data_IF_165964471965
#
_entry.id   IF_165964471965
#
_cell.length_a   1.000
_cell.length_b   1.000
_cell.length_c   1.000
_cell.angle_alpha   90.00
_cell.angle_beta   90.00
_cell.angle_gamma   90.00
#
_symmetry.space_group_name_H-M   'P 1'
#
loop_
_entity.id
_entity.type
_entity.pdbx_description
1 polymer ?
#
# COMPACT_ATOMS: atom_id res chain seq x y z
N UNK A 1 -52.08 -79.32 -2.82
CA UNK A 1 -50.49 -79.26 -3.38
C UNK A 1 -50.70 -78.00 -4.08
N UNK A 2 -49.05 -77.81 -3.97
CA UNK A 2 -48.93 -76.02 -4.63
C UNK A 2 -49.65 -74.66 -4.65
N UNK A 3 -49.09 -74.13 -4.07
CA UNK A 3 -47.66 -73.11 -4.19
C UNK A 3 -48.07 -71.68 -3.86
N UNK A 4 -47.23 -71.62 -2.51
CA UNK A 4 -46.69 -70.55 -1.87
C UNK A 4 -46.24 -69.31 -2.88
N UNK A 5 -46.76 -68.12 -3.19
CA UNK A 5 -45.85 -67.06 -3.79
C UNK A 5 -45.72 -66.02 -2.50
N UNK A 6 -44.18 -66.25 -2.17
CA UNK A 6 -43.65 -64.90 -1.22
C UNK A 6 -43.56 -63.56 -2.39
N UNK A 7 -43.90 -62.65 -2.25
CA UNK A 7 -43.76 -61.71 -3.07
C UNK A 7 -42.12 -60.88 -2.42
N UNK A 8 -41.51 -61.27 -3.12
CA UNK A 8 -39.86 -60.68 -2.83
C UNK A 8 -40.05 -59.45 -3.88
N UNK A 9 -40.14 -57.81 -3.57
CA UNK A 9 -39.65 -57.11 -4.39
C UNK A 9 -39.70 -55.91 -3.24
N UNK A 10 -37.93 -55.77 -3.06
CA UNK A 10 -37.20 -54.74 -3.51
C UNK A 10 -36.74 -53.87 -3.20
N UNK A 11 -35.93 -54.27 -2.26
CA UNK A 11 -35.04 -52.50 -1.70
C UNK A 11 -35.07 -51.40 -2.85
N UNK A 12 -35.57 -50.70 -2.72
CA UNK A 12 -35.94 -49.03 -3.29
C UNK A 12 -35.04 -48.55 -2.71
N UNK A 13 -33.92 -49.01 -1.70
CA UNK A 13 -32.57 -48.04 -1.27
C UNK A 13 -31.57 -48.16 -2.29
N UNK A 14 -32.35 -47.38 -3.63
CA UNK A 14 -30.79 -46.93 -3.93
C UNK A 14 -31.05 -45.38 -4.39
N UNK A 15 -30.09 -44.45 -3.82
CA UNK A 15 -29.31 -43.43 -4.12
C UNK A 15 -30.26 -42.22 -3.24
N UNK A 16 -30.11 -41.99 -2.24
CA UNK A 16 -29.88 -40.93 -1.54
C UNK A 16 -28.32 -40.86 -1.37
N UNK A 17 -27.58 -40.38 -2.70
CA UNK A 17 -26.53 -40.39 -3.09
C UNK A 17 -25.80 -38.59 -2.68
N UNK A 18 -25.53 -39.19 -1.13
CA UNK A 18 -25.05 -37.82 -0.82
C UNK A 18 -24.22 -36.43 -1.57
N UNK A 19 -26.13 -35.52 -2.03
CA UNK A 19 -24.89 -34.67 -2.46
C UNK A 19 -24.68 -33.11 -2.45
N UNK A 20 -24.20 -33.12 -1.00
CA UNK A 20 -23.55 -32.44 0.14
C UNK A 20 -22.10 -32.58 -0.51
N UNK A 21 -21.37 -33.26 -1.52
CA UNK A 21 -20.37 -33.20 -1.92
C UNK A 21 -19.88 -32.36 -2.65
N UNK A 22 -21.28 -32.41 -4.06
CA UNK A 22 -21.39 -31.47 -5.37
C UNK A 22 -21.81 -30.36 -4.60
N UNK A 23 -22.28 -29.69 -4.02
CA UNK A 23 -22.29 -28.38 -3.28
C UNK A 23 -21.25 -27.80 -2.38
N UNK A 24 -20.29 -28.78 -1.69
CA UNK A 24 -19.61 -28.07 -1.17
C UNK A 24 -18.08 -27.78 -2.21
N UNK A 25 -18.21 -28.42 -3.15
CA UNK A 25 -17.39 -28.03 -4.28
C UNK A 25 -17.79 -26.77 -5.42
N UNK A 26 -18.92 -26.31 -5.55
CA UNK A 26 -19.71 -25.30 -5.55
C UNK A 26 -19.41 -24.33 -4.89
N UNK A 27 -19.68 -23.99 -3.54
CA UNK A 27 -19.31 -23.43 -2.89
C UNK A 27 -17.94 -22.59 -2.90
N UNK A 28 -17.30 -23.67 -2.62
CA UNK A 28 -15.72 -23.71 -2.66
C UNK A 28 -15.00 -22.77 -3.82
N UNK A 29 -15.89 -22.95 -5.29
CA UNK A 29 -15.23 -22.99 -6.49
C UNK A 29 -15.86 -20.95 -6.25
N UNK A 30 -17.10 -20.91 -5.92
CA UNK A 30 -16.92 -19.78 -5.43
C UNK A 30 -16.83 -18.42 -4.69
N UNK A 31 -16.30 -19.48 -3.61
CA UNK A 31 -15.47 -18.18 -2.04
C UNK A 31 -13.98 -18.22 -2.82
N UNK A 32 -13.39 -19.26 -4.19
CA UNK A 32 -12.08 -19.18 -3.68
C UNK A 32 -11.54 -17.79 -4.72
N UNK A 33 -12.51 -17.34 -5.93
CA UNK A 33 -12.01 -16.41 -6.40
C UNK A 33 -11.93 -14.59 -5.74
N UNK A 34 -12.88 -15.06 -4.60
CA UNK A 34 -13.30 -14.01 -3.61
C UNK A 34 -11.93 -13.90 -2.54
N UNK A 35 -11.69 -15.10 -2.44
CA UNK A 35 -10.46 -14.90 -1.55
C UNK A 35 -9.46 -14.64 -2.32
N UNK A 36 -8.79 -15.46 -3.45
CA UNK A 36 -7.95 -14.48 -4.24
C UNK A 36 -7.60 -13.49 -4.36
N UNK A 37 -8.96 -12.45 -4.61
CA UNK A 37 -8.83 -11.07 -4.86
C UNK A 37 -8.87 -10.40 -3.85
N UNK A 38 -9.12 -11.06 -2.39
CA UNK A 38 -8.82 -10.52 -1.08
C UNK A 38 -7.14 -10.55 -0.83
N UNK A 39 -6.64 -11.60 -1.35
CA UNK A 39 -5.54 -12.23 -0.98
C UNK A 39 -4.20 -10.93 -1.93
N UNK A 40 -4.72 -10.47 -3.32
CA UNK A 40 -4.06 -9.81 -4.33
C UNK A 40 -3.82 -8.24 -3.63
N UNK A 41 -5.43 -7.60 -3.38
CA UNK A 41 -5.86 -6.72 -2.80
C UNK A 41 -5.08 -6.39 -1.68
N UNK A 42 -5.13 -6.92 -0.48
CA UNK A 42 -4.58 -7.16 0.40
C UNK A 42 -2.90 -6.99 0.31
N UNK A 43 -2.39 -7.49 -0.79
CA UNK A 43 -0.70 -7.15 -0.66
C UNK A 43 -0.24 -6.50 -1.58
N UNK A 44 -1.10 -5.61 -2.48
CA UNK A 44 -1.04 -4.66 -3.06
C UNK A 44 -1.40 -3.59 -2.46
N UNK A 45 -1.92 -3.30 -1.28
CA UNK A 45 -2.14 -2.60 0.17
C UNK A 45 -0.68 -2.21 0.68
N UNK A 46 -0.32 -3.50 1.23
CA UNK A 46 0.40 -3.73 1.72
C UNK A 46 1.83 -2.83 1.66
N UNK A 47 2.09 -2.91 -0.16
CA UNK A 47 3.39 -2.91 -0.14
C UNK A 47 3.20 -0.80 -0.45
N UNK A 48 2.00 -0.46 -1.10
CA UNK A 48 1.39 0.70 -0.93
C UNK A 48 1.83 1.46 0.31
N UNK A 49 1.33 0.60 1.69
CA UNK A 49 1.73 1.38 2.94
C UNK A 49 2.82 1.75 3.10
N UNK A 50 3.51 0.64 2.88
CA UNK A 50 5.17 0.78 2.98
C UNK A 50 5.63 1.72 2.95
N UNK A 51 5.54 1.90 0.77
CA UNK A 51 5.78 3.02 0.29
C UNK A 51 5.99 4.48 0.65
N UNK A 52 4.36 4.47 1.48
CA UNK A 52 3.66 5.75 2.12
C UNK A 52 4.48 6.06 3.28
N UNK A 53 4.94 5.21 4.19
CA UNK A 53 5.49 5.55 5.23
C UNK A 53 6.80 5.66 5.08
N UNK A 54 7.57 4.78 4.07
CA UNK A 54 8.78 5.50 3.37
C UNK A 54 8.37 6.91 3.39
N UNK A 55 8.11 7.11 2.53
CA UNK A 55 8.02 8.81 1.61
C UNK A 55 7.59 10.02 2.65
N UNK A 56 6.89 9.31 4.05
CA UNK A 56 6.31 9.97 4.90
C UNK A 56 7.99 10.72 6.04
N UNK A 57 8.37 9.66 5.85
CA UNK A 57 9.95 9.23 6.76
C UNK A 57 11.21 10.49 6.15
N UNK A 58 10.99 10.04 4.97
CA UNK A 58 12.14 10.86 3.83
C UNK A 58 12.09 12.62 4.33
N UNK A 59 10.10 12.60 4.46
CA UNK A 59 10.01 14.12 4.30
C UNK A 59 10.33 14.22 5.36
N UNK A 60 10.12 14.07 6.29
CA UNK A 60 10.41 14.42 8.01
C UNK A 60 11.92 14.52 8.06
N UNK A 61 12.48 13.63 7.73
CA UNK A 61 13.88 13.30 8.10
C UNK A 61 14.86 14.62 6.98
N UNK A 62 14.69 14.76 5.94
CA UNK A 62 14.83 16.14 4.83
C UNK A 62 14.71 17.68 6.03
N UNK A 63 13.39 17.49 6.15
CA UNK A 63 12.63 18.66 6.28
C UNK A 63 13.51 19.12 8.19
N UNK A 64 13.80 18.26 9.13
CA UNK A 64 14.49 18.31 10.00
C UNK A 64 15.85 18.58 9.48
N UNK A 65 16.44 17.90 9.06
CA UNK A 65 18.13 18.15 8.52
C UNK A 65 17.94 19.78 8.06
N UNK A 66 17.03 20.48 7.02
CA UNK A 66 16.93 21.83 6.40
C UNK A 66 16.68 22.55 7.60
N UNK A 67 16.14 22.14 9.17
CA UNK A 67 16.27 23.64 9.81
C UNK A 67 16.51 23.12 10.84
N UNK A 68 17.92 22.49 10.39
CA UNK A 68 19.33 22.57 11.27
C UNK A 68 20.09 23.79 10.58
N UNK A 69 20.10 23.18 9.58
CA UNK A 69 21.00 24.07 9.04
C UNK A 69 21.10 25.58 9.37
N UNK A 70 21.97 26.43 9.88
CA UNK A 70 21.51 28.13 9.91
C UNK A 70 21.98 28.61 8.57
N UNK A 71 20.85 29.61 8.52
CA UNK A 71 21.51 30.65 7.03
C UNK A 71 20.74 29.97 5.67
N UNK A 72 19.98 29.13 5.47
CA UNK A 72 19.16 28.35 4.37
C UNK A 72 18.65 29.56 3.32
N UNK A 73 19.46 30.00 2.39
CA UNK A 73 18.95 30.82 1.26
C UNK A 73 17.97 30.26 0.52
N UNK A 74 16.34 30.55 0.19
CA UNK A 74 15.87 30.18 -0.65
C UNK A 74 16.00 29.55 -2.31
N UNK A 75 17.41 29.81 -2.14
CA UNK A 75 18.08 29.65 -3.54
C UNK A 75 19.22 28.16 -4.10
N UNK A 76 19.57 27.70 -2.38
CA UNK A 76 20.58 26.89 -2.16
C UNK A 76 20.33 25.30 -1.39
N UNK A 77 19.41 24.57 -1.56
CA UNK A 77 18.76 23.72 -0.89
C UNK A 77 19.94 22.48 -1.06
N UNK A 78 20.99 22.51 -1.99
CA UNK A 78 22.03 21.76 -2.97
C UNK A 78 22.13 20.39 -1.66
N UNK A 79 22.24 21.32 -0.50
CA UNK A 79 22.71 20.25 0.82
C UNK A 79 21.96 19.25 1.27
N UNK A 80 20.59 20.00 0.94
CA UNK A 80 18.89 18.90 1.40
C UNK A 80 18.88 18.46 0.68
N UNK A 81 19.06 18.02 -0.91
CA UNK A 81 18.47 17.86 -1.70
C UNK A 81 19.82 16.35 -2.22
N UNK A 82 20.82 16.48 -1.64
CA UNK A 82 22.07 15.46 -1.45
C UNK A 82 21.60 14.64 -0.62
N UNK A 83 20.89 15.11 0.46
CA UNK A 83 20.62 14.41 1.79
C UNK A 83 19.03 13.67 1.64
N UNK A 84 18.23 14.06 1.00
CA UNK A 84 17.33 13.86 0.42
C UNK A 84 17.33 12.57 -0.30
N UNK A 85 18.40 12.74 -1.47
CA UNK A 85 18.59 11.96 -2.24
C UNK A 85 18.94 10.54 -2.16
N UNK A 86 20.36 10.53 -0.73
CA UNK A 86 20.58 8.80 -0.13
C UNK A 86 19.10 9.00 1.23
N UNK A 87 18.69 9.56 1.07
CA UNK A 87 17.60 9.26 2.26
C UNK A 87 16.49 8.31 1.22
N UNK A 88 16.41 8.78 -0.13
CA UNK A 88 15.50 8.19 -1.31
C UNK A 88 16.12 6.82 -1.30
N UNK A 89 17.51 6.60 -1.35
CA UNK A 89 17.68 5.18 -1.68
C UNK A 89 18.04 4.48 -0.53
N UNK A 90 17.97 4.58 0.52
CA UNK A 90 18.04 4.08 1.67
C UNK A 90 16.28 3.48 2.60
N UNK A 91 15.26 4.11 1.82
CA UNK A 91 14.38 3.65 1.68
C UNK A 91 13.33 3.17 0.87
N UNK A 92 14.40 2.84 -0.40
CA UNK A 92 13.70 2.10 -1.25
C UNK A 92 12.39 3.09 -2.12
N UNK A 93 12.58 4.09 -2.30
CA UNK A 93 11.84 5.03 -3.21
C UNK A 93 12.06 5.19 -4.17
N UNK A 94 12.19 4.48 -5.54
CA UNK A 94 12.64 4.37 -6.96
C UNK A 94 11.83 6.05 -7.84
N UNK A 95 12.45 6.73 -8.58
CA UNK A 95 11.90 7.25 -9.51
C UNK A 95 10.98 8.54 -8.93
N UNK A 96 11.33 8.57 -7.39
CA UNK A 96 10.89 9.90 -6.38
C UNK A 96 10.99 10.97 -6.79
N UNK A 97 9.49 12.05 -7.31
CA UNK A 97 10.05 13.28 -7.64
C UNK A 97 10.22 13.80 -6.10
N UNK A 98 11.22 14.86 -5.84
CA UNK A 98 11.32 15.71 -4.54
C UNK A 98 11.28 17.11 -4.85
N UNK A 99 10.51 17.77 -4.10
CA UNK A 99 10.29 19.28 -4.01
C UNK A 99 10.99 20.10 -3.12
N UNK A 100 11.73 20.49 -2.78
CA UNK A 100 11.97 21.44 -1.37
C UNK A 100 12.26 22.77 -1.71
N UNK A 101 11.42 23.61 -0.78
CA UNK A 101 11.02 24.96 -0.90
C UNK A 101 10.42 25.66 0.18
N UNK A 102 10.87 27.15 0.55
CA UNK A 102 10.55 28.04 1.42
C UNK A 102 8.74 28.49 1.48
N UNK A 103 8.20 28.38 2.06
CA UNK A 103 6.71 28.94 2.59
C UNK A 103 7.10 29.95 3.74
N UNK A 104 6.48 31.11 3.48
CA UNK A 104 5.61 32.28 4.39
C UNK A 104 5.59 31.34 6.02
N UNK A 105 6.06 31.93 6.90
CA UNK A 105 5.90 31.01 8.28
C UNK A 105 4.81 32.36 8.90
N UNK A 106 4.34 31.56 10.07
CA UNK A 106 3.52 32.38 11.04
C UNK A 106 4.38 33.53 11.99
N UNK A 107 4.59 34.78 10.98
CA UNK A 107 5.47 35.90 11.60
C UNK A 107 6.21 36.25 10.80
N UNK A 108 7.46 36.63 11.27
CA UNK A 108 8.58 36.68 10.37
C UNK A 108 9.59 35.51 9.82
N UNK A 109 9.10 34.43 10.52
CA UNK A 109 9.76 33.32 10.39
C UNK A 109 9.46 32.27 8.94
N UNK A 110 10.33 31.60 8.64
CA UNK A 110 10.29 31.05 7.13
C UNK A 110 9.61 29.43 7.58
N UNK A 111 9.41 28.98 6.22
CA UNK A 111 9.62 27.48 6.85
C UNK A 111 10.07 26.51 5.55
N UNK A 112 10.62 25.70 5.53
CA UNK A 112 11.43 24.71 4.75
C UNK A 112 9.86 23.72 4.74
N UNK A 113 9.76 23.13 3.43
CA UNK A 113 8.85 22.42 2.71
C UNK A 113 9.74 21.46 1.93
N UNK A 114 9.21 20.46 2.37
CA UNK A 114 10.07 18.97 1.15
C UNK A 114 8.55 17.96 1.04
N UNK A 115 8.57 18.08 -0.34
CA UNK A 115 7.46 17.29 -0.65
C UNK A 115 8.14 15.57 -1.87
N UNK A 116 7.30 14.84 -1.12
CA UNK A 116 8.00 13.40 -1.89
C UNK A 116 6.88 12.99 -3.04
N UNK A 117 6.82 12.57 -4.45
CA UNK A 117 5.79 12.03 -4.64
C UNK A 117 7.02 10.69 -5.41
N UNK A 118 6.39 9.71 -4.89
CA UNK A 118 6.86 8.02 -5.31
C UNK A 118 5.90 7.38 -6.36
N UNK A 119 6.09 7.07 -7.40
CA UNK A 119 5.12 6.31 -8.15
C UNK A 119 5.00 4.71 -7.92
N UNK A 120 3.85 4.43 -8.21
CA UNK A 120 3.30 2.85 -7.39
C UNK A 120 2.46 2.19 -8.03
N UNK A 121 2.85 0.94 -8.80
CA UNK A 121 3.02 0.41 -9.74
C UNK A 121 2.93 -1.12 -8.82
N UNK A 122 1.29 -1.57 -8.44
CA UNK A 122 0.59 -2.29 -8.26
C UNK A 122 1.05 -4.13 -8.79
N UNK A 123 1.04 -5.22 -8.24
CA UNK A 123 1.75 -6.10 -8.89
C UNK A 123 0.33 -6.69 -9.89
N UNK A 124 -0.95 -6.57 -9.10
CA UNK A 124 -2.20 -7.57 -9.66
C UNK A 124 -3.44 -6.66 -9.90
N UNK A 125 -3.35 -4.82 -9.27
CA UNK A 125 -4.62 -3.68 -9.91
C UNK A 125 -3.77 -3.54 -10.79
N UNK A 126 -4.59 -2.84 -12.11
CA UNK A 126 -4.20 -2.46 -13.15
C UNK A 126 -4.39 -1.00 -13.71
N UNK A 127 -4.14 -0.44 -12.48
CA UNK A 127 -3.72 1.10 -12.53
C UNK A 127 -2.47 1.39 -11.67
N UNK A 128 -2.11 2.49 -12.20
CA UNK A 128 -0.65 3.47 -11.42
C UNK A 128 -1.24 4.03 -10.61
N UNK A 129 -0.78 4.67 -9.78
CA UNK A 129 -1.21 5.13 -8.28
C UNK A 129 0.38 6.13 -7.83
N UNK A 130 0.63 7.06 -7.16
CA UNK A 130 1.24 7.90 -6.91
C UNK A 130 1.40 8.63 -5.52
N UNK A 131 2.22 7.71 -4.56
CA UNK A 131 2.19 8.02 -3.34
C UNK A 131 2.34 9.50 -2.99
N UNK A 132 2.31 10.31 -2.31
CA UNK A 132 2.41 11.55 -2.07
C UNK A 132 2.82 12.26 -0.74
N UNK A 133 3.72 12.52 -0.05
CA UNK A 133 4.05 13.30 1.22
C UNK A 133 4.45 14.59 1.14
N UNK A 134 4.07 15.26 2.00
CA UNK A 134 4.63 16.61 2.63
C UNK A 134 4.97 16.63 4.18
N UNK A 135 6.32 17.37 4.34
CA UNK A 135 6.48 17.84 5.78
C UNK A 135 6.72 19.02 5.52
N UNK A 136 6.72 20.02 6.86
CA UNK A 136 6.89 21.08 7.09
C UNK A 136 7.35 21.28 7.99
N UNK A 137 8.16 22.13 8.41
CA UNK A 137 9.11 23.11 9.71
C UNK A 137 9.76 24.02 9.58
N UNK A 138 9.60 24.88 10.31
CA UNK A 138 10.00 26.30 10.92
C UNK A 138 11.83 26.39 11.37
N UNK A 139 12.21 27.37 10.42
CA UNK A 139 13.19 27.35 10.65
C UNK A 139 13.56 28.68 11.16
N UNK A 140 14.59 29.18 12.62
CA UNK A 140 15.15 30.82 12.84
C UNK A 140 16.63 31.08 11.88
N UNK A 141 15.95 32.44 11.19
CA UNK A 141 17.39 33.21 11.05
C UNK A 141 18.40 33.51 11.74
N UNK A 142 19.34 32.70 11.79
CA UNK A 142 20.60 33.97 12.29
C UNK A 142 20.42 34.85 11.24
N UNK A 143 20.54 35.91 12.13
CA UNK A 143 20.89 37.38 11.57
C UNK A 143 22.66 37.85 11.99
#
# INVERSE_FOLDING_TARGET
MEKGRTRHRSSKQRLLKNDSCGAAMVEFAITLPLLVLLFFGVYDLGRWLQLYMSANRVAYEGVRFASSIPGLDSSSFTNVEDRIAVLIQLNDLPDSTTMVGELPGPGNNNTVTVRIAAPFEPVFLPFEMRVKSMAVSPYLFSN
#
